data_IF_239866542792
#
_entry.id   IF_239866542792
#
_cell.length_a   1.000
_cell.length_b   1.000
_cell.length_c   1.000
_cell.angle_alpha   90.00
_cell.angle_beta   90.00
_cell.angle_gamma   90.00
#
_symmetry.space_group_name_H-M   'P 1'
#
loop_
_entity.id
_entity.type
_entity.pdbx_description
1 polymer ?
#
# COMPACT_ATOMS: atom_id res chain seq x y z
N UNK A 1 -33.57 11.89 14.87
CA UNK A 1 -34.02 10.46 14.87
C UNK A 1 -33.60 9.87 13.78
N UNK A 2 -32.08 9.29 13.42
CA UNK A 2 -31.90 8.52 11.99
C UNK A 2 -32.40 6.85 12.44
N UNK A 3 -32.78 6.57 11.13
CA UNK A 3 -33.12 5.20 11.02
C UNK A 3 -32.64 4.37 9.54
N UNK A 4 -32.46 2.95 10.99
CA UNK A 4 -31.58 1.94 9.93
C UNK A 4 -32.00 0.88 8.98
N UNK A 5 -31.79 0.52 8.15
CA UNK A 5 -32.45 -0.56 7.11
C UNK A 5 -31.76 -1.73 7.98
N UNK A 6 -32.27 -2.69 8.78
CA UNK A 6 -32.24 -4.02 9.42
C UNK A 6 -32.12 -4.95 8.01
N UNK A 7 -30.28 -5.39 7.53
CA UNK A 7 -29.94 -6.29 6.72
C UNK A 7 -29.91 -7.72 7.00
N UNK A 8 -29.68 -8.51 6.08
CA UNK A 8 -29.04 -9.82 6.44
C UNK A 8 -27.62 -9.37 6.26
N UNK A 9 -26.99 -10.73 6.37
CA UNK A 9 -25.69 -11.40 6.03
C UNK A 9 -24.79 -10.64 5.27
N UNK A 10 -25.95 -9.98 3.63
CA UNK A 10 -25.47 -9.96 2.41
C UNK A 10 -25.20 -8.40 2.13
N UNK A 11 -26.15 -7.94 3.34
CA UNK A 11 -26.52 -6.81 3.47
C UNK A 11 -27.89 -5.81 2.44
N UNK A 12 -27.82 -7.11 2.24
CA UNK A 12 -29.71 -7.09 1.39
C UNK A 12 -30.77 -6.91 2.81
N UNK A 13 -31.97 -5.32 2.45
CA UNK A 13 -32.87 -4.99 3.17
C UNK A 13 -33.81 -6.34 3.82
N UNK A 14 -34.23 -6.60 5.09
CA UNK A 14 -34.92 -7.35 5.12
C UNK A 14 -36.36 -7.04 5.30
N UNK A 15 -36.88 -5.56 5.03
CA UNK A 15 -38.05 -4.84 5.30
C UNK A 15 -38.10 -4.69 6.34
N UNK A 16 -37.52 -4.76 7.66
CA UNK A 16 -37.22 -4.08 9.06
C UNK A 16 -36.72 -3.18 9.12
N UNK A 17 -37.30 -1.92 9.88
CA UNK A 17 -36.56 -0.70 10.40
C UNK A 17 -36.04 -0.39 11.86
N UNK A 18 -34.59 0.30 11.79
CA UNK A 18 -34.66 0.47 13.25
C UNK A 18 -34.10 1.28 13.34
N UNK A 19 -34.47 2.39 14.97
CA UNK A 19 -33.57 3.53 15.06
C UNK A 19 -32.19 3.08 14.65
N UNK A 20 -31.31 4.00 15.09
CA UNK A 20 -30.39 3.88 15.24
C UNK A 20 -29.18 3.58 16.48
N UNK A 21 -30.46 4.08 18.12
CA UNK A 21 -29.54 3.61 18.98
C UNK A 21 -29.70 2.40 19.19
N UNK A 22 -31.33 1.88 19.16
CA UNK A 22 -31.83 0.54 19.15
C UNK A 22 -31.18 -0.93 18.07
N UNK A 23 -30.55 -0.40 17.18
CA UNK A 23 -29.98 -0.81 16.45
C UNK A 23 -29.01 -1.59 17.08
N UNK A 24 -28.02 -0.48 17.58
CA UNK A 24 -26.72 -0.44 18.07
C UNK A 24 -27.24 -1.49 19.83
N UNK A 25 -28.26 -1.19 20.28
CA UNK A 25 -28.56 -1.49 21.57
C UNK A 25 -28.62 -3.17 21.76
N UNK A 26 -29.31 -3.54 20.30
CA UNK A 26 -29.62 -4.86 20.14
C UNK A 26 -29.03 -5.63 19.31
N UNK A 27 -27.87 -5.10 18.75
CA UNK A 27 -26.94 -5.96 17.81
C UNK A 27 -27.61 -5.98 16.30
N UNK A 28 -28.26 -5.39 15.75
CA UNK A 28 -28.95 -5.25 14.79
C UNK A 28 -28.32 -5.08 13.34
N UNK A 29 -28.41 -5.82 12.54
CA UNK A 29 -27.59 -5.36 11.59
C UNK A 29 -27.90 -4.68 10.27
N UNK A 30 -26.79 -3.45 9.82
CA UNK A 30 -27.13 -2.53 9.45
C UNK A 30 -26.18 -2.05 8.84
N UNK A 31 -26.16 -1.20 7.23
CA UNK A 31 -25.18 -0.63 6.50
C UNK A 31 -24.34 0.46 6.85
N UNK A 32 -23.29 0.74 6.54
CA UNK A 32 -22.52 1.67 6.28
C UNK A 32 -21.60 1.35 5.16
N UNK A 33 -21.41 3.23 4.60
CA UNK A 33 -20.45 3.34 3.84
C UNK A 33 -19.03 3.68 4.07
N UNK A 34 -17.98 3.51 4.06
CA UNK A 34 -16.73 3.56 4.09
C UNK A 34 -16.21 4.17 2.89
N UNK A 35 -15.06 5.51 2.73
CA UNK A 35 -14.35 6.04 1.38
C UNK A 35 -13.06 6.49 2.54
N UNK A 36 -12.18 5.81 1.51
CA UNK A 36 -10.78 5.88 1.84
C UNK A 36 -10.24 6.76 0.94
N UNK A 37 -9.76 8.07 1.37
CA UNK A 37 -9.24 9.40 0.27
C UNK A 37 -7.50 8.88 0.05
N UNK A 38 -7.15 8.73 -1.05
CA UNK A 38 -5.85 8.10 -1.62
C UNK A 38 -5.49 9.49 -2.20
N UNK A 39 -3.92 9.73 -2.54
CA UNK A 39 -3.10 10.71 -3.15
C UNK A 39 -1.80 10.03 -3.22
N UNK A 40 -1.19 10.31 -4.71
CA UNK A 40 -0.06 9.94 -5.03
C UNK A 40 0.91 11.13 -4.62
N UNK A 41 2.15 11.11 -4.19
CA UNK A 41 3.36 12.17 -4.13
C UNK A 41 4.73 11.47 -4.00
N UNK A 42 4.78 12.26 -5.22
CA UNK A 42 6.87 11.57 -5.14
C UNK A 42 7.00 10.24 -5.06
N UNK A 43 5.46 9.64 -6.46
CA UNK A 43 5.87 8.00 -6.47
C UNK A 43 5.37 7.36 -5.47
N UNK A 44 4.64 7.98 -3.94
CA UNK A 44 4.45 7.35 -3.46
C UNK A 44 2.61 7.36 -3.13
N UNK A 45 2.26 6.25 -2.53
CA UNK A 45 0.58 6.59 -2.09
C UNK A 45 0.65 6.96 -0.53
N UNK A 46 0.07 7.96 -0.49
CA UNK A 46 -0.92 7.94 0.77
C UNK A 46 -2.36 7.95 1.15
N UNK A 47 -2.33 7.99 2.29
CA UNK A 47 -3.82 7.73 2.84
C UNK A 47 -4.36 9.04 3.70
N UNK A 48 -5.51 9.63 3.27
CA UNK A 48 -5.69 10.52 4.38
C UNK A 48 -6.62 9.68 5.69
N UNK A 49 -6.41 10.24 6.96
CA UNK A 49 -7.25 9.63 8.05
C UNK A 49 -7.47 10.76 8.91
N UNK A 50 -8.65 10.40 8.84
CA UNK A 50 -9.30 11.73 9.78
C UNK A 50 -9.52 11.21 11.33
N UNK A 51 -8.97 12.45 12.32
CA UNK A 51 -9.28 12.17 13.75
C UNK A 51 -10.49 12.60 14.20
N UNK A 52 -11.20 11.76 15.06
CA UNK A 52 -11.92 11.46 15.77
C UNK A 52 -12.21 12.54 16.46
N UNK A 53 -13.70 13.55 16.79
CA UNK A 53 -13.34 14.53 17.65
C UNK A 53 -13.49 14.07 19.33
N UNK A 54 -13.21 14.50 20.17
CA UNK A 54 -13.18 14.44 21.73
C UNK A 54 -14.51 13.87 22.53
N UNK A 55 -15.09 14.85 21.68
CA UNK A 55 -16.49 14.78 21.96
C UNK A 55 -17.51 13.35 21.57
N UNK A 56 -16.47 12.41 20.93
CA UNK A 56 -17.35 11.30 20.10
C UNK A 56 -18.15 10.18 20.88
N UNK A 57 -18.74 9.21 21.50
CA UNK A 57 -19.66 8.32 22.12
C UNK A 57 -18.38 7.59 22.31
N UNK A 58 -17.93 7.17 21.33
CA UNK A 58 -16.80 5.95 20.88
C UNK A 58 -15.41 6.50 20.13
N UNK A 59 -14.52 5.85 20.75
CA UNK A 59 -13.08 6.18 20.45
C UNK A 59 -12.88 7.60 20.11
N UNK A 60 -12.99 8.45 20.95
CA UNK A 60 -12.78 9.53 20.85
C UNK A 60 -11.17 10.30 20.93
N UNK A 61 -10.73 10.93 20.01
CA UNK A 61 -9.15 11.28 19.15
C UNK A 61 -8.48 10.14 18.77
N UNK A 62 -9.06 9.17 18.37
CA UNK A 62 -8.67 8.18 17.29
C UNK A 62 -8.47 8.62 16.09
N UNK A 63 -7.43 8.00 15.15
CA UNK A 63 -7.76 7.95 13.85
C UNK A 63 -8.71 6.84 13.55
N UNK A 64 -9.16 7.47 12.36
CA UNK A 64 -10.61 6.43 11.53
C UNK A 64 -10.28 6.55 10.41
N UNK A 65 -10.78 6.01 9.31
CA UNK A 65 -11.15 6.27 7.96
C UNK A 65 -11.20 7.44 7.77
N UNK A 66 -10.90 7.97 6.38
CA UNK A 66 -11.48 9.28 5.84
C UNK A 66 -12.52 9.61 6.00
N UNK A 67 -13.89 9.20 5.49
CA UNK A 67 -15.05 9.10 5.79
C UNK A 67 -15.50 7.90 6.54
N UNK A 68 -16.60 7.79 7.00
CA UNK A 68 -17.45 6.86 7.43
C UNK A 68 -18.73 6.88 7.73
N UNK A 69 -20.59 6.65 7.50
CA UNK A 69 -21.24 6.57 7.72
C UNK A 69 -21.99 6.00 8.05
N UNK A 70 -23.22 5.83 8.53
CA UNK A 70 -24.73 4.94 8.62
C UNK A 70 -25.43 5.18 7.28
N UNK A 71 -25.94 4.47 6.71
CA UNK A 71 -26.63 4.03 5.57
C UNK A 71 -28.33 4.31 5.76
N UNK A 72 -29.26 5.76 6.06
CA UNK A 72 -30.46 6.18 6.53
C UNK A 72 -30.97 4.78 5.61
N UNK A 73 -32.21 4.67 6.34
CA UNK A 73 -33.44 3.64 5.73
C UNK A 73 -33.99 4.58 4.28
N UNK A 74 -33.79 3.31 3.22
CA UNK A 74 -34.13 3.33 1.97
C UNK A 74 -32.99 3.93 1.51
N UNK A 75 -32.09 4.51 1.72
CA UNK A 75 -30.81 5.07 1.15
C UNK A 75 -29.83 3.83 0.58
N UNK A 76 -29.11 3.87 -0.77
CA UNK A 76 -28.25 2.94 -0.82
C UNK A 76 -26.76 3.57 -0.64
N UNK A 77 -25.76 2.75 -0.66
CA UNK A 77 -24.56 2.86 -0.79
C UNK A 77 -23.91 4.30 -1.20
N UNK A 78 -23.77 4.41 -2.58
CA UNK A 78 -22.93 5.41 -2.64
C UNK A 78 -23.58 7.07 -2.40
N UNK A 79 -24.99 6.90 -2.53
CA UNK A 79 -25.41 8.43 -1.95
C UNK A 79 -25.29 8.80 -0.79
N UNK A 80 -25.24 7.56 0.02
CA UNK A 80 -24.97 7.52 1.46
C UNK A 80 -23.57 8.37 1.93
N UNK A 81 -22.25 7.73 0.84
CA UNK A 81 -21.02 7.62 0.67
C UNK A 81 -20.49 9.59 0.25
N UNK A 82 -21.49 9.70 -0.61
CA UNK A 82 -21.34 11.09 -0.98
C UNK A 82 -21.54 12.26 -0.28
N UNK A 83 -22.79 11.62 0.64
CA UNK A 83 -22.87 12.97 1.48
C UNK A 83 -22.47 12.81 2.45
N UNK A 84 -21.46 12.09 3.29
CA UNK A 84 -20.93 11.69 4.40
C UNK A 84 -19.44 12.49 4.10
N UNK A 85 -18.88 12.78 2.97
CA UNK A 85 -18.13 13.05 2.02
C UNK A 85 -18.09 15.02 1.95
N UNK A 86 -19.43 14.81 1.90
CA UNK A 86 -19.75 16.07 1.71
C UNK A 86 -19.81 16.88 2.99
N UNK A 87 -20.60 16.13 4.03
CA UNK A 87 -20.83 17.07 5.67
C UNK A 87 -19.65 16.52 6.15
N UNK A 88 -18.78 15.67 6.17
CA UNK A 88 -17.45 15.53 7.13
C UNK A 88 -16.70 16.25 6.69
N UNK A 89 -16.19 16.63 5.18
CA UNK A 89 -14.96 16.84 4.81
C UNK A 89 -14.98 17.96 3.78
N UNK A 90 -16.53 18.57 4.23
CA UNK A 90 -16.97 19.19 2.76
C UNK A 90 -16.36 19.37 1.21
N UNK A 91 -15.76 17.76 0.90
CA UNK A 91 -16.16 17.16 -0.58
C UNK A 91 -17.32 16.81 -1.24
N UNK A 92 -17.29 17.45 -2.56
CA UNK A 92 -18.50 17.22 -3.43
C UNK A 92 -17.76 16.53 -4.34
N UNK A 93 -17.96 15.26 -4.54
CA UNK A 93 -17.57 14.19 -5.98
C UNK A 93 -18.51 13.52 -6.67
N UNK A 94 -18.42 13.24 -7.82
CA UNK A 94 -19.40 12.53 -8.51
C UNK A 94 -19.19 10.76 -8.31
N UNK A 95 -19.97 10.21 -8.70
CA UNK A 95 -20.56 8.43 -8.04
C UNK A 95 -19.21 8.10 -8.58
N UNK A 96 -18.98 8.36 -9.91
CA UNK A 96 -17.74 7.69 -10.91
C UNK A 96 -16.43 7.70 -10.48
N UNK A 97 -16.41 8.43 -9.35
CA UNK A 97 -14.84 8.56 -8.79
C UNK A 97 -14.60 8.09 -7.45
N UNK A 98 -15.61 7.40 -7.33
CA UNK A 98 -15.60 6.48 -6.03
C UNK A 98 -15.43 5.07 -6.70
N UNK A 99 -14.28 4.60 -6.41
CA UNK A 99 -13.89 2.87 -6.57
C UNK A 99 -13.91 2.08 -5.47
N UNK A 100 -15.33 0.64 -5.85
CA UNK A 100 -15.75 -0.25 -5.19
C UNK A 100 -14.39 -1.09 -4.78
N UNK A 101 -14.13 -1.28 -3.86
CA UNK A 101 -13.13 -1.93 -3.04
C UNK A 101 -13.50 -3.51 -2.30
N UNK A 102 -14.51 -3.36 -1.95
CA UNK A 102 -15.18 -4.99 -1.73
C UNK A 102 -15.99 -4.33 -0.67
N UNK A 103 -16.61 -5.41 0.21
CA UNK A 103 -17.46 -5.87 1.18
C UNK A 103 -17.02 -5.64 2.34
N UNK A 104 -16.99 -5.49 3.28
CA UNK A 104 -16.71 -6.05 4.24
C UNK A 104 -17.88 -6.44 5.99
N UNK A 105 -17.62 -7.25 6.51
CA UNK A 105 -18.88 -7.49 7.57
C UNK A 105 -18.01 -7.52 8.84
N UNK A 106 -18.96 -6.76 9.75
CA UNK A 106 -18.32 -6.32 10.80
C UNK A 106 -18.95 -6.54 11.92
N UNK A 107 -18.23 -7.20 13.47
CA UNK A 107 -18.83 -7.25 14.27
C UNK A 107 -17.95 -6.96 15.68
N UNK A 108 -18.31 -5.64 16.21
CA UNK A 108 -17.95 -5.70 17.91
C UNK A 108 -18.93 -5.61 18.93
N UNK A 109 -18.61 -6.09 19.89
CA UNK A 109 -19.08 -6.02 21.34
C UNK A 109 -18.24 -5.24 22.52
N UNK A 110 -18.69 -4.66 23.09
CA UNK A 110 -18.54 -3.13 23.75
C UNK A 110 -18.83 -2.80 25.00
N UNK A 111 -18.19 -1.90 25.79
CA UNK A 111 -19.46 -1.07 26.68
C UNK A 111 -18.52 0.45 26.35
N UNK A 112 -19.41 1.85 25.94
CA UNK A 112 -19.23 2.96 26.19
C UNK A 112 -20.20 3.75 26.83
N UNK A 113 -19.33 4.20 27.89
CA UNK A 113 -20.41 5.00 28.73
C UNK A 113 -21.03 4.74 29.47
N UNK A 114 -20.77 3.00 30.17
CA UNK A 114 -21.42 2.17 30.91
C UNK A 114 -22.67 1.34 29.98
N UNK A 115 -22.93 1.71 29.00
CA UNK A 115 -24.21 1.06 27.93
C UNK A 115 -23.55 0.21 27.27
N UNK A 116 -24.08 -1.13 27.28
CA UNK A 116 -23.45 -1.91 26.10
C UNK A 116 -23.95 -1.77 24.94
N UNK A 117 -22.71 -2.04 23.66
CA UNK A 117 -23.01 -1.76 22.64
C UNK A 117 -22.47 -2.73 21.43
N UNK A 118 -23.33 -2.48 20.50
CA UNK A 118 -23.39 -4.46 19.68
C UNK A 118 -23.53 -3.50 18.40
N UNK A 119 -22.52 -3.30 17.56
CA UNK A 119 -22.34 -2.71 16.27
C UNK A 119 -22.29 -4.12 15.68
N UNK A 120 -22.89 -4.42 14.30
CA UNK A 120 -23.12 -5.46 13.67
C UNK A 120 -23.49 -4.41 12.08
N UNK A 121 -22.43 -4.23 11.32
CA UNK A 121 -22.31 -4.18 10.27
C UNK A 121 -21.96 -4.62 8.68
N UNK A 122 -22.43 -4.11 7.82
CA UNK A 122 -21.81 -4.64 6.25
C UNK A 122 -21.72 -3.67 5.62
N UNK A 123 -20.59 -3.06 5.67
CA UNK A 123 -20.07 -2.41 4.78
C UNK A 123 -19.10 -2.36 3.55
N UNK A 124 -20.03 -1.24 2.74
CA UNK A 124 -19.09 -1.27 1.26
C UNK A 124 -18.11 -0.20 1.63
N UNK A 125 -16.93 -0.49 1.24
CA UNK A 125 -15.80 0.06 1.34
C UNK A 125 -15.18 0.77 -0.34
N UNK A 126 -14.81 1.95 -0.64
CA UNK A 126 -14.50 2.81 -1.67
C UNK A 126 -13.03 2.98 -1.44
N UNK A 127 -12.37 3.44 -2.37
CA UNK A 127 -11.77 3.95 -2.45
C UNK A 127 -11.70 5.59 -3.70
N UNK A 128 -11.28 6.71 -3.04
CA UNK A 128 -11.62 8.18 -3.58
C UNK A 128 -9.87 8.83 -3.68
N UNK A 129 -9.06 8.55 -5.47
CA UNK A 129 -8.48 9.89 -5.78
C UNK A 129 -8.15 11.16 -5.38
N UNK A 130 -7.78 11.58 -4.61
CA UNK A 130 -7.79 13.36 -3.98
C UNK A 130 -6.56 13.82 -3.67
N UNK A 131 -6.08 14.67 -4.53
CA UNK A 131 -4.83 15.40 -3.78
C UNK A 131 -5.52 16.92 -3.49
N UNK A 132 -5.07 16.68 -2.47
CA UNK A 132 -6.13 17.88 -1.65
C UNK A 132 -5.45 18.27 -0.43
N UNK A 133 -4.93 19.66 0.36
CA UNK A 133 -4.08 19.39 1.34
C UNK A 133 -4.94 19.35 2.58
N UNK A 134 -4.38 19.45 3.76
CA UNK A 134 -5.49 18.75 5.02
C UNK A 134 -6.20 20.57 4.63
N UNK A 135 -5.60 21.69 4.67
CA UNK A 135 -6.06 22.93 5.28
C UNK A 135 -6.99 23.09 4.15
N UNK A 136 -7.32 22.46 3.13
CA UNK A 136 -7.84 22.84 2.22
C UNK A 136 -9.58 22.28 2.39
N UNK A 137 -9.75 20.90 3.41
CA UNK A 137 -10.82 20.34 3.93
C UNK A 137 -11.61 21.00 4.63
N UNK A 138 -13.03 20.87 4.57
CA UNK A 138 -13.89 21.92 5.35
C UNK A 138 -14.67 20.44 6.64
N UNK A 139 -13.65 20.63 7.52
CA UNK A 139 -14.10 19.90 8.79
C UNK A 139 -15.69 19.88 9.10
N UNK A 140 -16.28 18.96 9.32
CA UNK A 140 -17.18 19.35 10.54
C UNK A 140 -16.77 18.78 11.93
N UNK A 141 -16.59 20.45 12.55
CA UNK A 141 -16.03 20.19 13.98
C UNK A 141 -16.13 19.07 14.81
N UNK A 142 -17.89 19.22 15.16
CA UNK A 142 -18.48 18.39 15.87
C UNK A 142 -18.00 16.62 15.84
N UNK A 143 -17.81 16.43 14.50
CA UNK A 143 -17.32 14.98 14.42
C UNK A 143 -15.69 14.80 14.07
N UNK A 144 -15.00 15.80 13.82
CA UNK A 144 -13.24 15.46 13.03
C UNK A 144 -12.81 16.49 14.05
N UNK A 145 -11.61 16.55 14.52
CA UNK A 145 -10.13 17.45 15.09
C UNK A 145 -9.80 17.73 13.65
N UNK A 146 -8.93 16.82 13.22
CA UNK A 146 -8.01 16.99 11.98
C UNK A 146 -8.49 15.63 11.23
N UNK A 147 -7.75 16.10 9.37
CA UNK A 147 -7.31 15.05 8.62
C UNK A 147 -5.87 15.31 8.30
N UNK A 148 -5.40 14.65 8.17
CA UNK A 148 -3.43 13.96 8.18
C UNK A 148 -3.53 12.94 6.60
N UNK A 149 -2.64 13.06 6.36
CA UNK A 149 -1.69 11.85 5.45
C UNK A 149 -1.04 11.49 6.20
N UNK A 150 -1.11 10.35 5.60
CA UNK A 150 -0.11 9.11 5.83
C UNK A 150 0.52 8.11 4.68
N UNK A 151 1.57 7.95 4.50
CA UNK A 151 2.16 7.11 3.80
C UNK A 151 1.86 6.05 3.87
N UNK A 152 1.04 5.25 2.49
CA UNK A 152 0.25 4.24 2.77
C UNK A 152 1.08 3.01 3.52
N UNK A 153 2.09 2.41 3.40
CA UNK A 153 2.71 1.57 3.37
C UNK A 153 3.16 1.56 5.54
N UNK A 154 3.44 2.68 5.98
CA UNK A 154 3.27 3.40 6.92
C UNK A 154 2.38 3.41 7.54
N UNK A 155 1.25 3.29 7.11
CA UNK A 155 0.06 3.37 7.90
C UNK A 155 -0.86 2.00 7.92
N UNK A 156 -0.27 1.11 7.19
CA UNK A 156 -0.12 -0.16 7.80
C UNK A 156 0.28 -0.59 8.92
N UNK A 157 1.54 -0.59 8.79
CA UNK A 157 2.71 -1.04 9.88
C UNK A 157 1.98 -0.01 11.20
N UNK A 158 1.63 0.94 10.93
CA UNK A 158 0.99 2.18 12.44
C UNK A 158 -0.09 1.14 13.13
N UNK A 159 -0.89 0.56 12.03
CA UNK A 159 -2.59 0.16 12.39
C UNK A 159 -2.20 -1.14 13.28
N UNK A 160 -0.93 -2.22 12.04
CA UNK A 160 -1.29 -3.66 12.65
C UNK A 160 -0.29 -3.49 13.73
N UNK A 161 0.85 -2.54 14.12
CA UNK A 161 1.31 -2.85 15.42
C UNK A 161 0.95 -1.87 16.28
N UNK A 162 -0.57 -1.45 16.47
CA UNK A 162 -1.29 -0.11 17.24
C UNK A 162 -0.31 0.84 17.53
N UNK A 163 0.50 1.26 16.78
CA UNK A 163 1.76 2.06 17.00
C UNK A 163 0.89 3.64 17.55
N UNK A 164 -0.48 3.85 16.81
CA UNK A 164 -1.03 5.22 17.00
C UNK A 164 -2.21 4.76 17.68
N UNK A 165 -3.05 5.71 18.54
CA UNK A 165 -4.80 5.86 18.83
C UNK A 165 -5.24 5.42 17.41
N UNK A 166 -6.00 4.57 17.01
CA UNK A 166 -6.88 4.24 16.09
C UNK A 166 -7.90 3.65 16.26
N UNK A 167 -9.00 3.26 15.21
CA UNK A 167 -10.09 2.42 15.49
C UNK A 167 -10.22 1.67 14.02
N UNK A 168 -9.47 2.06 12.89
CA UNK A 168 -9.18 0.92 11.97
C UNK A 168 -8.99 -0.63 11.68
N UNK A 169 -9.39 -0.55 11.23
CA UNK A 169 -9.27 -2.31 10.92
C UNK A 169 -8.59 -2.43 9.26
N UNK A 170 -7.35 -3.41 9.87
CA UNK A 170 -6.15 -3.44 8.75
C UNK A 170 -6.42 -4.20 7.47
N UNK A 171 -7.75 -5.40 7.65
CA UNK A 171 -8.52 -5.61 6.65
C UNK A 171 -8.96 -4.49 5.72
N UNK A 172 -9.38 -3.36 5.96
CA UNK A 172 -10.07 -2.49 5.25
C UNK A 172 -8.50 -1.92 4.46
N UNK A 173 -7.44 -1.73 4.91
CA UNK A 173 -6.47 -1.20 4.56
C UNK A 173 -5.80 -2.26 3.16
N UNK A 174 -6.19 -3.29 3.65
CA UNK A 174 -5.92 -5.01 2.27
C UNK A 174 -6.76 -4.49 1.31
N UNK A 175 -7.90 -3.86 1.17
CA UNK A 175 -8.95 -4.31 0.41
C UNK A 175 -8.17 -3.34 -0.66
N UNK A 176 -7.88 -1.92 0.07
CA UNK A 176 -7.05 -0.66 -1.04
C UNK A 176 -6.18 -1.29 -1.75
N UNK A 177 -5.32 -2.41 -1.19
CA UNK A 177 -4.26 -2.35 -1.83
C UNK A 177 -3.86 -2.88 -3.51
N UNK A 178 -5.12 -3.05 -4.15
CA UNK A 178 -5.27 -3.38 -5.92
C UNK A 178 -4.92 -1.96 -6.41
N UNK A 179 -5.64 -1.55 -6.32
CA UNK A 179 -5.70 0.31 -6.16
C UNK A 179 -4.58 1.09 -6.01
N UNK A 180 -3.58 0.98 -4.89
CA UNK A 180 -2.37 1.48 -4.63
C UNK A 180 -1.25 1.23 -5.25
N UNK A 181 -1.16 -0.02 -5.48
CA UNK A 181 -0.02 -1.24 -6.63
C UNK A 181 -0.33 -0.19 -7.77
N UNK A 182 -1.51 0.12 -8.74
CA UNK A 182 -1.47 0.26 -9.68
C UNK A 182 -0.96 1.87 -9.89
N UNK A 183 -0.64 2.55 -8.52
CA UNK A 183 -0.16 3.46 -8.50
C UNK A 183 1.24 3.59 -7.80
N UNK A 184 1.61 3.10 -7.47
CA UNK A 184 3.16 2.88 -7.06
C UNK A 184 4.13 2.59 -8.03
N UNK A 185 4.97 4.03 -8.25
CA UNK A 185 5.97 4.09 -9.04
C UNK A 185 7.19 3.20 -8.33
N UNK A 186 8.06 2.30 -8.74
CA UNK A 186 9.15 1.59 -8.09
C UNK A 186 9.93 2.80 -8.54
N UNK A 187 11.12 2.64 -7.68
CA UNK A 187 12.49 3.51 -8.31
C UNK A 187 12.93 2.27 -8.56
N UNK A 188 13.47 2.07 -9.72
CA UNK A 188 14.68 0.96 -9.90
C UNK A 188 16.29 1.40 -10.71
N UNK A 189 16.51 0.76 -10.16
CA UNK A 189 18.37 1.38 -9.79
C UNK A 189 18.97 0.08 -10.60
N UNK A 190 19.42 0.55 -12.14
CA UNK A 190 20.39 -0.03 -13.14
C UNK A 190 21.70 -0.01 -13.16
N UNK A 191 22.21 -0.80 -12.23
CA UNK A 191 23.82 -0.46 -12.15
C UNK A 191 25.05 -1.04 -12.87
N UNK A 192 24.61 -2.11 -13.97
CA UNK A 192 25.70 -2.25 -15.24
C UNK A 192 25.38 -1.31 -16.28
N UNK A 193 26.44 -0.97 -17.43
CA UNK A 193 26.27 -0.22 -18.47
C UNK A 193 25.53 -1.32 -19.23
N UNK A 194 24.37 -0.28 -20.24
CA UNK A 194 23.39 -0.89 -21.18
C UNK A 194 23.33 -0.16 -21.96
N UNK A 195 23.18 -0.70 -23.17
CA UNK A 195 22.91 -0.45 -24.13
C UNK A 195 21.15 0.39 -24.37
N UNK A 196 21.12 1.84 -25.06
CA UNK A 196 19.85 2.15 -25.65
C UNK A 196 19.16 0.77 -25.89
N UNK A 197 18.92 0.39 -26.87
CA UNK A 197 18.11 -0.68 -26.90
C UNK A 197 17.73 -1.81 -25.67
N UNK A 198 18.66 -1.81 -24.81
CA UNK A 198 18.36 -2.97 -23.52
C UNK A 198 17.48 -1.94 -22.77
N UNK A 199 17.77 -0.68 -22.80
CA UNK A 199 16.89 0.65 -21.76
C UNK A 199 15.51 0.58 -22.30
N UNK A 200 15.45 0.69 -23.25
CA UNK A 200 14.01 0.53 -23.99
C UNK A 200 13.19 -0.84 -23.75
N UNK A 201 13.87 -1.74 -23.86
CA UNK A 201 13.11 -3.13 -23.33
C UNK A 201 13.00 -2.91 -21.96
N UNK A 202 13.68 -2.83 -21.48
CA UNK A 202 13.56 -2.61 -19.46
C UNK A 202 12.55 -1.22 -19.41
N UNK A 203 12.41 -0.47 -19.80
CA UNK A 203 11.25 0.52 -20.05
C UNK A 203 9.93 -0.05 -20.39
N UNK A 204 9.98 -0.83 -21.61
CA UNK A 204 8.73 -1.86 -21.99
C UNK A 204 8.16 -2.78 -20.88
N UNK A 205 9.43 -3.34 -20.59
CA UNK A 205 9.25 -4.38 -19.45
C UNK A 205 8.30 -4.26 -18.57
N UNK A 206 8.60 -2.99 -17.68
CA UNK A 206 7.96 -2.15 -16.97
C UNK A 206 7.45 -0.50 -17.22
N UNK A 207 6.64 -0.92 -17.82
CA UNK A 207 5.73 0.68 -17.89
C UNK A 207 5.08 1.31 -16.98
N UNK A 208 5.73 2.46 -16.75
CA UNK A 208 5.55 3.16 -15.83
C UNK A 208 6.16 3.87 -14.68
N UNK A 209 7.31 2.69 -14.08
CA UNK A 209 8.10 2.10 -13.35
C UNK A 209 9.25 4.12 -13.34
N UNK A 210 10.04 4.18 -12.46
CA UNK A 210 11.30 5.14 -12.34
C UNK A 210 12.32 4.31 -12.35
N UNK A 211 13.23 4.87 -14.14
CA UNK A 211 14.45 4.22 -14.00
C UNK A 211 15.42 4.99 -13.48
N UNK A 212 16.58 4.78 -12.99
CA UNK A 212 17.72 5.31 -12.74
C UNK A 212 19.03 4.54 -13.80
N UNK A 213 19.14 4.39 -14.51
CA UNK A 213 20.94 4.18 -15.28
C UNK A 213 21.63 4.56 -15.00
N UNK A 214 22.58 4.42 -13.69
CA UNK A 214 24.17 4.60 -12.93
C UNK A 214 24.69 4.01 -13.01
N UNK A 215 25.88 4.10 -13.73
CA UNK A 215 26.94 3.02 -13.44
C UNK A 215 27.79 2.58 -11.50
N UNK A 216 27.86 1.98 -11.55
CA UNK A 216 28.41 1.79 -9.85
C UNK A 216 29.23 2.76 -9.31
N UNK A 217 30.41 3.30 -10.07
CA UNK A 217 31.13 4.29 -9.21
C UNK A 217 30.02 6.29 -8.78
N UNK A 218 29.40 6.04 -10.02
CA UNK A 218 28.26 7.22 -9.69
C UNK A 218 26.93 6.71 -9.18
N UNK A 219 26.50 5.83 -8.59
CA UNK A 219 26.08 5.94 -7.76
C UNK A 219 25.54 6.42 -6.62
N UNK A 220 24.97 7.67 -6.68
CA UNK A 220 24.30 8.73 -5.37
C UNK A 220 23.60 7.80 -4.31
N UNK A 221 24.00 8.56 -3.07
CA UNK A 221 23.56 7.91 -1.51
C UNK A 221 21.78 8.56 -1.64
N UNK A 222 21.37 9.49 -2.74
CA UNK A 222 19.48 9.50 -2.94
C UNK A 222 19.09 8.52 -3.52
N UNK A 223 20.46 8.15 -4.86
CA UNK A 223 19.54 7.05 -5.43
C UNK A 223 19.77 5.35 -4.36
N UNK A 224 20.04 5.34 -4.01
CA UNK A 224 20.34 4.38 -3.21
C UNK A 224 19.23 4.75 -1.96
N UNK A 225 18.95 5.35 -1.22
CA UNK A 225 17.69 5.53 -0.45
C UNK A 225 16.14 5.84 -1.02
N UNK A 226 16.28 5.92 -2.26
CA UNK A 226 14.86 5.92 -3.38
C UNK A 226 15.04 4.25 -3.82
N UNK A 227 15.62 3.84 -3.75
CA UNK A 227 15.76 2.66 -4.55
C UNK A 227 15.02 1.24 -3.97
N UNK A 228 13.57 1.05 -4.65
CA UNK A 228 12.91 0.05 -4.47
C UNK A 228 13.33 -1.42 -4.85
N UNK A 229 14.16 -1.27 -6.27
CA UNK A 229 14.83 -2.54 -7.06
C UNK A 229 16.28 -2.25 -7.28
N UNK A 230 17.15 -2.78 -7.11
CA UNK A 230 18.41 -2.89 -7.82
C UNK A 230 18.57 -4.07 -8.46
N UNK A 231 18.85 -3.31 -9.67
CA UNK A 231 19.22 -4.37 -10.88
C UNK A 231 20.95 -4.69 -11.32
N UNK A 232 21.50 -5.64 -10.91
CA UNK A 232 23.36 -5.71 -11.04
C UNK A 232 24.02 -5.32 -9.84
N UNK A 233 25.02 -5.39 -9.63
CA UNK A 233 25.87 -5.39 -8.78
C UNK A 233 26.33 -3.80 -8.11
N UNK A 234 26.34 -3.59 -6.52
CA UNK A 234 26.78 -2.44 -5.96
C UNK A 234 28.02 -1.90 -6.02
N UNK A 235 29.05 -0.79 -5.86
CA UNK A 235 30.08 -0.97 -5.83
C UNK A 235 31.03 -1.58 -5.03
N UNK A 236 29.97 -1.14 -2.84
CA UNK A 236 29.87 -2.21 -2.03
C UNK A 236 28.70 -2.86 -1.26
N UNK A 237 29.04 -3.93 -1.33
CA UNK A 237 27.56 -4.43 -0.42
C UNK A 237 27.10 -3.30 0.93
N UNK A 238 27.69 -3.05 1.25
CA UNK A 238 27.94 -2.08 2.49
C UNK A 238 26.75 -0.77 2.32
N UNK A 239 26.76 -0.60 0.68
CA UNK A 239 26.09 0.87 0.63
C UNK A 239 24.39 0.40 0.41
N UNK A 240 24.02 -1.28 0.38
CA UNK A 240 22.85 -1.76 0.87
C UNK A 240 22.33 -1.04 2.45
N UNK A 241 22.68 -1.08 3.06
CA UNK A 241 22.31 0.05 4.69
C UNK A 241 21.92 1.28 4.15
N UNK A 242 22.26 1.79 3.32
CA UNK A 242 21.58 3.08 2.84
C UNK A 242 20.22 2.91 1.88
N UNK A 243 19.85 1.35 1.54
CA UNK A 243 18.36 1.33 0.55
C UNK A 243 17.44 1.03 1.71
N UNK A 244 16.85 2.55 2.33
CA UNK A 244 15.72 1.94 3.37
C UNK A 244 14.49 1.31 2.83
N UNK A 245 14.76 1.67 1.76
CA UNK A 245 12.94 1.14 0.46
C UNK A 245 13.35 -0.03 -0.17
N UNK A 246 14.08 -0.58 -0.04
CA UNK A 246 14.73 -2.00 -1.21
C UNK A 246 13.50 -2.93 -1.12
N UNK A 247 12.92 -3.55 -2.31
CA UNK A 247 12.21 -4.64 -1.88
C UNK A 247 13.13 -6.00 -2.55
N UNK A 248 13.92 -5.64 -3.58
CA UNK A 248 14.62 -6.66 -4.40
C UNK A 248 15.64 -6.01 -4.89
N UNK A 249 16.89 -6.92 -4.90
CA UNK A 249 17.97 -6.58 -5.44
C UNK A 249 18.75 -8.08 -6.49
N UNK A 250 18.87 -7.88 -7.50
CA UNK A 250 19.40 -8.99 -8.44
C UNK A 250 20.33 -8.47 -8.97
N UNK A 251 21.33 -9.21 -8.48
CA UNK A 251 23.29 -9.41 -8.56
C UNK A 251 23.15 -9.76 -9.99
N UNK A 252 23.97 -9.29 -11.02
CA UNK A 252 24.66 -9.58 -12.20
C UNK A 252 25.94 -11.26 -12.32
N UNK A 253 25.93 -11.15 -11.11
CA UNK A 253 26.96 -12.45 -11.16
C UNK A 253 26.25 -13.31 -10.55
N UNK A 254 26.92 -14.78 -10.55
CA UNK A 254 26.78 -15.86 -9.54
C UNK A 254 27.21 -15.82 -8.03
N UNK A 255 28.04 -15.20 -7.64
CA UNK A 255 28.60 -15.20 -6.27
C UNK A 255 27.66 -14.05 -5.34
N UNK A 256 27.54 -14.61 -4.14
CA UNK A 256 26.42 -13.28 -3.11
C UNK A 256 27.64 -13.28 -2.54
N UNK A 257 28.80 -12.92 -2.85
CA UNK A 257 29.65 -12.77 -1.59
C UNK A 257 29.86 -11.72 -0.75
N UNK A 258 29.93 -11.03 -0.03
CA UNK A 258 29.54 -9.96 1.09
C UNK A 258 28.17 -9.16 0.73
N UNK A 259 27.05 -9.76 -0.15
CA UNK A 259 25.63 -9.45 0.01
C UNK A 259 24.39 -10.39 1.15
N UNK A 260 25.17 -11.66 1.45
CA UNK A 260 24.31 -11.78 2.54
C UNK A 260 24.49 -11.99 4.15
N UNK A 261 25.56 -10.73 4.61
CA UNK A 261 25.79 -10.44 5.53
C UNK A 261 24.86 -9.98 6.74
N UNK A 262 25.04 -11.04 7.74
CA UNK A 262 23.89 -10.40 8.65
C UNK A 262 22.92 -8.96 8.85
N UNK A 263 21.82 -8.58 8.92
CA UNK A 263 21.86 -6.92 9.13
C UNK A 263 22.09 -6.65 7.61
N UNK A 264 22.05 -6.72 6.81
CA UNK A 264 22.82 -6.17 5.35
C UNK A 264 21.91 -5.46 4.90
N UNK A 265 20.82 -6.54 4.48
CA UNK A 265 19.18 -6.53 3.77
C UNK A 265 18.39 -5.68 4.06
N UNK A 266 17.50 -4.88 4.28
CA UNK A 266 16.22 -4.22 4.43
C UNK A 266 15.13 -5.85 5.12
N UNK A 267 14.52 -5.41 6.12
CA UNK A 267 13.57 -6.49 6.62
C UNK A 267 12.74 -6.63 5.09
N UNK A 268 12.60 -8.01 5.30
CA UNK A 268 11.81 -8.49 4.12
C UNK A 268 12.46 -8.33 2.29
N UNK A 269 13.44 -7.38 2.46
CA UNK A 269 14.06 -7.78 1.18
C UNK A 269 14.74 -9.08 0.33
N UNK A 270 14.26 -9.16 -0.89
CA UNK A 270 14.76 -10.00 -2.07
C UNK A 270 15.85 -10.12 -2.40
N UNK A 271 16.59 -11.24 -2.24
CA UNK A 271 18.40 -11.27 -3.50
C UNK A 271 17.94 -12.35 -4.25
N UNK A 272 18.19 -12.10 -4.89
CA UNK A 272 18.94 -13.19 -6.63
C UNK A 272 19.80 -12.55 -6.85
N UNK A 273 20.60 -13.95 -7.98
CA UNK A 273 21.95 -13.91 -8.43
C UNK A 273 21.91 -14.25 -9.33
N UNK A 274 22.73 -14.40 -10.51
CA UNK A 274 22.78 -15.34 -11.55
C UNK A 274 23.28 -16.47 -12.03
N UNK A 275 22.91 -17.42 -11.00
CA UNK A 275 23.34 -18.52 -10.75
C UNK A 275 22.58 -19.46 -12.13
N UNK A 276 23.85 -20.27 -12.80
CA UNK A 276 23.38 -21.27 -13.92
C UNK A 276 23.26 -20.36 -15.26
N UNK A 277 23.29 -18.96 -14.59
CA UNK A 277 23.22 -18.05 -16.32
C UNK A 277 24.55 -18.17 -17.21
N UNK A 278 25.63 -18.63 -16.93
CA UNK A 278 26.75 -19.06 -17.33
C UNK A 278 27.16 -20.28 -17.68
N UNK A 279 26.34 -20.84 -17.76
CA UNK A 279 27.31 -22.23 -17.64
C UNK A 279 27.43 -22.63 -18.48
N UNK A 280 26.56 -22.67 -19.34
CA UNK A 280 26.97 -23.07 -20.86
C UNK A 280 27.85 -22.39 -22.01
N UNK A 281 27.85 -21.00 -21.81
CA UNK A 281 29.25 -20.38 -21.97
C UNK A 281 30.59 -20.93 -21.67
N UNK A 282 30.63 -20.95 -20.04
CA UNK A 282 31.67 -21.35 -19.35
C UNK A 282 31.83 -23.13 -19.69
N UNK A 283 31.52 -23.49 -20.30
CA UNK A 283 31.27 -24.92 -20.79
C UNK A 283 31.64 -25.65 -21.59
N UNK A 284 31.54 -24.67 -22.91
CA UNK A 284 31.99 -24.13 -24.89
C UNK A 284 33.28 -23.56 -24.53
N UNK A 285 33.86 -22.43 -23.38
CA UNK A 285 34.97 -21.73 -23.35
C UNK A 285 35.97 -22.87 -23.04
N UNK A 286 35.48 -23.81 -21.92
CA UNK A 286 35.96 -25.05 -21.47
C UNK A 286 36.54 -25.98 -22.51
N UNK A 287 35.63 -26.25 -23.27
CA UNK A 287 35.95 -27.14 -24.42
C UNK A 287 36.61 -26.74 -25.10
N UNK A 288 36.56 -25.63 -25.36
CA UNK A 288 37.49 -25.03 -26.50
C UNK A 288 39.12 -25.09 -26.07
N UNK A 289 39.29 -24.45 -24.86
CA UNK A 289 40.67 -24.79 -24.45
C UNK A 289 41.35 -26.13 -24.36
N UNK A 290 40.83 -26.99 -23.70
CA UNK A 290 40.78 -28.36 -23.68
C UNK A 290 41.39 -28.92 -25.25
N UNK A 291 40.61 -28.66 -25.83
CA UNK A 291 41.03 -28.86 -27.56
C UNK A 291 42.33 -28.14 -27.92
N UNK A 292 42.27 -27.21 -27.59
CA UNK A 292 43.63 -26.15 -28.04
C UNK A 292 44.82 -27.40 -27.38
N UNK A 293 45.49 -27.76 -25.95
CA UNK A 293 45.89 -28.24 -25.42
C UNK A 293 46.09 -29.83 -25.95
N UNK A 294 45.07 -30.48 -26.37
CA UNK A 294 44.80 -31.78 -27.01
C UNK A 294 45.82 -31.30 -28.76
N UNK A 295 45.58 -30.12 -29.37
CA UNK A 295 45.90 -30.60 -30.89
C UNK A 295 47.30 -29.74 -30.41
N UNK A 296 48.10 -29.00 -29.89
CA UNK A 296 49.14 -28.65 -29.41
C UNK A 296 49.92 -29.24 -28.92
N UNK A 297 50.38 -30.74 -28.69
CA UNK A 297 51.19 -30.99 -27.26
C UNK A 297 52.68 -31.34 -27.69
N UNK A 298 53.27 -30.28 -29.32
CA UNK A 298 54.76 -30.30 -29.27
C UNK A 298 55.19 -28.73 -29.94
N UNK A 299 54.58 -28.01 -29.07
CA UNK A 299 55.33 -26.56 -28.66
C UNK A 299 56.84 -27.11 -27.83
N UNK A 300 58.03 -27.53 -28.65
CA UNK A 300 58.97 -26.80 -27.72
C UNK A 300 59.59 -25.64 -26.64
N UNK A 301 59.41 -26.11 -25.73
CA UNK A 301 59.81 -24.60 -24.45
C UNK A 301 61.33 -23.92 -25.03
#
# INVERSE_FOLDING_TARGET
MEYLDIVDENGVPTGKIAERTAAHKQGLRHRTSHVWILRERAGKVEVLLQKRSQNKDSFPGCYDISSAGHIPAGVDFIPSALRELKEELGCSVSENELIYCGQRRFSYDGVFHGKEFHDRQVSNVYALWLDRRPEDFVLQKEELEEVRWFEFESCLRLVEKNEIPHCIYLEELQMLLPEVRKRERLCILVTPPVTEEEKQQLLQAAPGQKFFFTEKPEVTEEQLRRADIILGNLQSPLQLKKCENLKWIQLNNAGTEGYCEPGLLPEGAQLANATGAYGMAISEHMIGLSLIHISEPTRPY
#
